data_IF_668923171065
#
_entry.id   IF_668923171065
#
_cell.length_a   1.000
_cell.length_b   1.000
_cell.length_c   1.000
_cell.angle_alpha   90.00
_cell.angle_beta   90.00
_cell.angle_gamma   90.00
#
_symmetry.space_group_name_H-M   'P 1'
#
loop_
_entity.id
_entity.type
_entity.pdbx_description
1 polymer ?
#
# COMPACT_ATOMS: atom_id res chain seq x y z
N UNK A 1 26.27 -31.70 -8.07
CA UNK A 1 26.30 -30.23 -9.35
C UNK A 1 24.89 -30.33 -9.83
N UNK A 2 24.30 -31.07 -10.55
CA UNK A 2 23.09 -31.01 -11.31
C UNK A 2 22.09 -31.02 -9.89
N UNK A 3 21.72 -31.96 -9.17
CA UNK A 3 20.84 -31.64 -8.42
C UNK A 3 20.75 -30.39 -7.48
N UNK A 4 21.91 -29.99 -7.22
CA UNK A 4 21.91 -28.58 -6.34
C UNK A 4 21.41 -27.31 -7.56
N UNK A 5 21.99 -27.34 -8.87
CA UNK A 5 20.65 -26.42 -9.95
C UNK A 5 19.49 -27.06 -9.72
N UNK A 6 19.18 -27.93 -9.60
CA UNK A 6 17.31 -28.07 -9.79
C UNK A 6 16.60 -27.84 -8.83
N UNK A 7 17.54 -27.84 -7.55
CA UNK A 7 16.66 -27.25 -6.31
C UNK A 7 16.79 -26.03 -6.20
N UNK A 8 17.67 -25.38 -6.73
CA UNK A 8 18.01 -23.73 -7.24
C UNK A 8 16.54 -23.24 -7.99
N UNK A 9 17.03 -23.89 -9.22
CA UNK A 9 15.78 -23.83 -10.64
C UNK A 9 14.11 -23.96 -9.43
N UNK A 10 13.88 -25.05 -9.17
CA UNK A 10 12.70 -25.41 -8.19
C UNK A 10 12.46 -24.18 -7.54
N UNK A 11 13.35 -23.66 -6.41
CA UNK A 11 13.29 -23.01 -5.21
C UNK A 11 12.88 -21.36 -6.13
N UNK A 12 13.35 -21.29 -7.45
CA UNK A 12 13.47 -20.07 -8.65
C UNK A 12 11.83 -20.64 -8.99
N UNK A 13 11.59 -21.39 -9.19
CA UNK A 13 10.64 -21.92 -9.74
C UNK A 13 9.57 -21.04 -8.92
N UNK A 14 9.09 -21.68 -7.97
CA UNK A 14 8.46 -21.74 -6.85
C UNK A 14 8.21 -20.02 -6.15
N UNK A 15 9.02 -19.14 -6.21
CA UNK A 15 9.02 -18.05 -6.36
C UNK A 15 8.23 -17.67 -7.41
N UNK A 16 8.14 -18.17 -8.64
CA UNK A 16 7.98 -17.29 -9.76
C UNK A 16 6.01 -17.78 -9.63
N UNK A 17 5.63 -18.74 -8.69
CA UNK A 17 3.80 -19.21 -8.59
C UNK A 17 3.54 -18.68 -7.48
N UNK A 18 4.00 -17.60 -6.30
CA UNK A 18 3.49 -16.97 -5.55
C UNK A 18 2.71 -15.93 -5.87
N UNK A 19 1.44 -15.86 -6.04
CA UNK A 19 0.39 -14.60 -6.39
C UNK A 19 0.24 -14.12 -4.82
N UNK A 20 0.64 -13.01 -5.45
CA UNK A 20 1.12 -11.65 -4.79
C UNK A 20 0.49 -10.65 -5.23
N UNK A 21 -0.10 -9.97 -3.81
CA UNK A 21 -1.51 -8.82 -4.49
C UNK A 21 -0.91 -7.09 -4.17
N UNK A 22 -1.90 -6.52 -4.60
CA UNK A 22 -1.55 -4.91 -4.53
C UNK A 22 -2.92 -4.15 -5.09
N UNK A 23 -2.69 -2.48 -4.78
CA UNK A 23 -3.96 -1.63 -4.71
C UNK A 23 -4.26 -0.98 -5.48
N UNK A 24 -3.88 -1.63 -6.66
CA UNK A 24 -3.86 -0.49 -8.13
C UNK A 24 -4.91 -1.03 -9.34
N UNK A 25 -5.72 -0.01 -9.92
CA UNK A 25 -7.01 -0.33 -10.53
C UNK A 25 -6.62 -0.30 -12.11
N UNK A 26 -7.26 -0.88 -12.71
CA UNK A 26 -7.20 -0.36 -14.18
C UNK A 26 -8.87 0.38 -14.67
N UNK A 27 -8.95 1.25 -14.17
CA UNK A 27 -9.94 1.90 -14.70
C UNK A 27 -10.65 1.57 -15.87
N UNK A 28 -9.86 1.89 -16.77
CA UNK A 28 -10.42 1.45 -18.29
C UNK A 28 -11.41 0.46 -18.16
N UNK A 29 -10.99 -0.94 -17.36
CA UNK A 29 -11.28 -2.06 -17.68
C UNK A 29 -12.70 -1.77 -16.33
N UNK A 30 -12.61 -1.52 -15.30
CA UNK A 30 -13.56 -1.53 -14.02
C UNK A 30 -15.26 -1.10 -14.88
N UNK A 31 -16.05 -2.00 -14.96
CA UNK A 31 -17.48 -2.08 -15.46
C UNK A 31 -18.48 -1.57 -14.20
N UNK A 32 -19.36 -0.25 -14.54
CA UNK A 32 -20.32 0.18 -13.47
C UNK A 32 -20.75 -0.69 -12.91
N UNK A 33 -21.27 -2.30 -13.07
CA UNK A 33 -21.60 -3.67 -13.12
C UNK A 33 -20.40 -4.00 -11.79
N UNK A 34 -19.59 -3.97 -12.20
CA UNK A 34 -18.63 -4.72 -10.90
C UNK A 34 -18.20 -3.61 -9.85
N UNK A 35 -18.86 -3.50 -8.83
CA UNK A 35 -19.84 -2.69 -7.35
C UNK A 35 -18.43 -2.60 -6.60
N UNK A 36 -17.89 -4.27 -6.00
CA UNK A 36 -17.68 -4.83 -5.13
C UNK A 36 -16.00 -4.91 -5.83
N UNK A 37 -14.97 -5.01 -5.01
CA UNK A 37 -13.43 -4.93 -5.46
C UNK A 37 -13.38 -5.49 -4.46
N UNK A 38 -12.33 -7.04 -4.67
CA UNK A 38 -11.96 -7.62 -3.50
C UNK A 38 -10.24 -7.27 -3.63
N UNK A 39 -9.29 -6.62 -2.88
CA UNK A 39 -7.84 -6.66 -3.13
C UNK A 39 -7.11 -7.39 -1.94
N UNK A 40 -6.66 -8.09 -2.08
CA UNK A 40 -5.04 -8.46 -1.71
C UNK A 40 -3.78 -8.45 -2.28
N UNK A 41 -2.55 -7.87 -0.79
CA UNK A 41 -1.57 -7.54 -1.15
C UNK A 41 -0.34 -8.46 -0.90
N UNK A 42 0.89 -7.84 -1.26
CA UNK A 42 1.99 -8.00 -0.52
C UNK A 42 3.18 -7.42 -1.46
N UNK A 43 4.09 -6.90 -0.72
CA UNK A 43 5.24 -6.51 -1.25
C UNK A 43 6.45 -6.20 -0.09
N UNK A 44 7.64 -5.31 -0.65
CA UNK A 44 8.55 -4.86 0.39
C UNK A 44 8.15 -3.67 0.66
N UNK A 45 7.85 -3.19 1.99
CA UNK A 45 8.20 -1.72 2.35
C UNK A 45 8.56 -2.25 3.78
N UNK A 46 9.67 -1.63 4.41
CA UNK A 46 10.76 -1.73 5.29
C UNK A 46 10.76 -3.45 5.84
N UNK A 47 10.23 -4.50 5.23
CA UNK A 47 9.61 -6.00 5.53
C UNK A 47 9.06 -6.26 4.32
N UNK A 48 8.72 -7.59 4.36
CA UNK A 48 7.67 -8.17 3.47
C UNK A 48 6.61 -7.64 4.40
N UNK A 49 5.16 -7.62 3.64
CA UNK A 49 4.43 -7.07 4.37
C UNK A 49 3.20 -7.57 3.36
N UNK A 50 2.17 -7.88 4.02
CA UNK A 50 0.85 -8.63 3.98
C UNK A 50 -0.43 -7.79 3.62
N UNK A 51 -1.61 -7.91 2.69
CA UNK A 51 -2.59 -7.13 2.71
C UNK A 51 -3.73 -7.57 2.40
N UNK A 52 -5.10 -6.87 2.79
CA UNK A 52 -6.58 -7.34 1.96
C UNK A 52 -7.06 -5.98 1.87
N UNK A 53 -7.65 -6.12 1.45
CA UNK A 53 -8.58 -4.85 1.34
C UNK A 53 -10.10 -4.89 0.39
N UNK A 54 -10.72 -4.01 0.44
CA UNK A 54 -11.88 -4.23 -0.31
C UNK A 54 -12.55 -2.55 -0.73
N UNK A 55 -12.83 -2.51 -1.62
CA UNK A 55 -13.33 -1.18 -2.35
C UNK A 55 -14.79 -1.06 -3.04
N UNK A 56 -15.37 -0.12 -2.50
CA UNK A 56 -16.81 -0.30 -3.45
C UNK A 56 -16.76 0.94 -4.11
N UNK A 57 -16.93 0.51 -5.23
CA UNK A 57 -17.93 1.49 -6.48
C UNK A 57 -18.86 2.20 -6.37
N UNK A 58 -19.12 3.59 -6.24
CA UNK A 58 -20.11 4.42 -6.15
C UNK A 58 -20.70 4.86 -7.47
N UNK A 59 -21.74 4.57 -7.43
CA UNK A 59 -23.18 5.24 -8.89
C UNK A 59 -22.58 6.93 -8.60
N UNK A 60 -21.84 7.41 -8.70
CA UNK A 60 -21.58 8.92 -8.88
C UNK A 60 -21.48 9.28 -10.17
N UNK A 61 -21.32 10.98 -10.59
CA UNK A 61 -20.98 11.85 -11.75
C UNK A 61 -19.52 11.44 -11.99
N UNK A 62 -18.72 11.45 -10.67
CA UNK A 62 -17.11 11.21 -10.96
C UNK A 62 -17.00 9.71 -10.33
N UNK A 63 -16.54 8.70 -11.21
CA UNK A 63 -15.93 7.47 -10.57
C UNK A 63 -15.70 7.46 -9.66
N UNK A 64 -15.93 6.94 -8.45
CA UNK A 64 -15.36 6.84 -7.24
C UNK A 64 -15.42 5.39 -6.39
N UNK A 65 -14.37 5.07 -5.95
CA UNK A 65 -14.14 4.19 -5.14
C UNK A 65 -14.03 4.64 -3.96
N UNK A 66 -15.08 3.82 -2.44
CA UNK A 66 -14.75 3.57 -1.10
C UNK A 66 -13.98 2.50 -1.21
N UNK A 67 -12.39 2.75 -0.33
CA UNK A 67 -11.81 1.83 -0.15
C UNK A 67 -11.45 1.51 1.59
N UNK A 68 -11.45 0.41 2.05
CA UNK A 68 -10.91 -0.64 3.93
C UNK A 68 -9.71 -0.95 3.16
N UNK A 69 -8.67 -0.75 3.95
CA UNK A 69 -8.26 -2.13 4.00
C UNK A 69 -7.34 -2.56 4.95
N UNK A 70 -6.74 -3.33 5.52
CA UNK A 70 -5.69 -3.81 6.32
C UNK A 70 -4.26 -4.55 5.82
N UNK A 71 -3.50 -4.00 6.43
CA UNK A 71 -1.72 -5.05 6.40
C UNK A 71 -1.13 -5.09 7.47
N UNK A 72 -0.19 -6.15 7.28
CA UNK A 72 0.62 -6.28 8.34
C UNK A 72 1.92 -6.99 8.03
N UNK A 73 2.95 -6.75 8.25
CA UNK A 73 4.35 -6.94 8.01
C UNK A 73 4.35 -8.41 8.19
N UNK A 74 5.33 -9.20 7.33
CA UNK A 74 6.20 -10.80 7.98
C UNK A 74 7.04 -10.80 9.71
N UNK A 75 6.37 -11.35 10.24
CA UNK A 75 7.20 -11.66 11.34
C UNK A 75 5.66 -12.45 12.40
N UNK A 76 6.90 -12.87 13.97
CA UNK A 76 6.37 -13.50 14.45
C UNK A 76 4.95 -13.33 15.05
N UNK A 77 4.71 -11.88 15.06
CA UNK A 77 3.03 -11.40 15.69
C UNK A 77 2.13 -10.96 14.75
N UNK A 78 1.84 -11.71 13.81
CA UNK A 78 0.79 -11.14 13.16
C UNK A 78 -0.21 -9.90 13.44
N UNK A 79 -0.42 -9.76 14.80
CA UNK A 79 -1.43 -8.38 15.22
C UNK A 79 -0.12 -7.42 16.36
N UNK A 80 0.99 -7.68 16.05
CA UNK A 80 1.81 -6.72 16.95
C UNK A 80 1.95 -5.38 16.14
N UNK A 81 2.07 -5.48 14.46
CA UNK A 81 2.37 -4.52 13.49
C UNK A 81 1.36 -4.56 12.60
N UNK A 82 0.34 -3.72 12.45
CA UNK A 82 -0.06 -3.35 11.31
C UNK A 82 -0.39 -2.53 10.98
N UNK A 83 -1.42 -2.02 9.65
CA UNK A 83 -1.45 -0.62 9.19
C UNK A 83 -2.54 -0.95 8.59
N UNK A 84 -3.76 0.12 9.06
CA UNK A 84 -5.16 0.16 8.52
C UNK A 84 -5.32 1.25 7.78
N UNK A 85 -6.20 1.46 6.50
CA UNK A 85 -6.31 2.71 5.66
C UNK A 85 -7.68 2.36 5.20
N UNK A 86 -8.32 3.90 5.56
CA UNK A 86 -9.61 3.82 4.83
C UNK A 86 -9.77 5.17 4.22
N UNK A 87 -10.52 5.19 3.13
CA UNK A 87 -10.53 6.37 2.35
C UNK A 87 -11.04 5.73 1.23
N UNK A 88 -10.79 6.53 0.08
CA UNK A 88 -11.28 6.89 -1.26
C UNK A 88 -10.54 6.97 -2.68
N UNK A 89 -10.62 6.58 -3.69
CA UNK A 89 -10.30 7.05 -4.95
C UNK A 89 -11.46 7.68 -5.68
N UNK A 90 -10.70 8.91 -6.69
CA UNK A 90 -11.54 9.24 -7.59
C UNK A 90 -10.87 9.25 -9.08
N UNK A 91 -11.40 9.04 -10.42
CA UNK A 91 -11.17 9.31 -11.55
C UNK A 91 -11.50 10.29 -12.31
N UNK A 92 -10.60 11.84 -11.69
CA UNK A 92 -10.85 13.07 -12.24
C UNK A 92 -11.03 13.67 -13.42
N UNK A 93 -9.96 13.09 -13.79
CA UNK A 93 -9.80 13.13 -15.54
C UNK A 93 -9.49 12.08 -16.76
N UNK A 94 -9.98 11.89 -17.85
CA UNK A 94 -10.16 10.76 -18.66
C UNK A 94 -9.69 11.42 -20.51
N UNK A 95 -8.70 11.38 -20.94
CA UNK A 95 -8.59 11.80 -22.98
C UNK A 95 -7.78 10.97 -23.18
N UNK A 96 -8.79 10.33 -23.87
CA UNK A 96 -8.43 9.13 -24.81
C UNK A 96 -7.54 7.91 -24.26
N UNK A 97 -6.60 7.52 -23.91
CA UNK A 97 -6.04 6.60 -23.04
C UNK A 97 -5.23 7.10 -21.99
N UNK A 98 -5.40 8.41 -21.67
CA UNK A 98 -4.94 8.67 -20.59
C UNK A 98 -5.85 9.19 -19.66
N UNK A 99 -5.39 8.94 -18.49
CA UNK A 99 -6.22 9.09 -17.11
C UNK A 99 -5.56 9.69 -15.87
N UNK A 100 -6.03 10.36 -15.07
CA UNK A 100 -5.93 10.87 -14.19
C UNK A 100 -6.87 10.83 -12.95
N UNK A 101 -6.48 10.43 -11.70
CA UNK A 101 -7.08 9.41 -10.68
C UNK A 101 -6.37 10.83 -9.32
N UNK A 102 -6.98 10.41 -8.41
CA UNK A 102 -6.38 10.93 -7.03
C UNK A 102 -7.08 10.32 -6.12
N UNK A 103 -6.42 9.81 -5.14
CA UNK A 103 -6.59 9.28 -3.61
C UNK A 103 -6.60 10.00 -2.19
N UNK A 104 -7.47 9.50 -1.35
CA UNK A 104 -6.83 10.10 -0.10
C UNK A 104 -7.51 9.34 0.99
N UNK A 105 -6.73 9.45 1.92
CA UNK A 105 -6.96 7.83 3.04
C UNK A 105 -6.45 8.18 3.90
N UNK A 106 -7.22 7.93 5.15
CA UNK A 106 -7.10 7.91 6.65
C UNK A 106 -6.26 6.59 7.16
N UNK A 107 -5.35 7.09 7.59
CA UNK A 107 -4.49 5.54 8.25
C UNK A 107 -4.44 5.51 9.70
N UNK A 108 -4.52 4.39 10.13
CA UNK A 108 -4.12 4.30 11.78
C UNK A 108 -2.88 2.77 11.31
N UNK A 109 -2.06 2.96 12.49
CA UNK A 109 -0.74 2.42 12.07
C UNK A 109 -0.04 1.76 13.67
N UNK A 110 0.35 0.27 13.79
CA UNK A 110 0.75 0.13 14.99
C UNK A 110 2.16 -0.48 14.61
N UNK A 111 3.15 -0.20 15.33
CA UNK A 111 4.53 -0.90 15.32
C UNK A 111 4.91 -0.57 16.83
N UNK A 112 5.58 -2.52 16.87
CA UNK A 112 6.22 -2.47 18.23
C UNK A 112 7.46 -3.21 18.09
N UNK A 113 8.39 -3.07 18.78
CA UNK A 113 9.65 -3.31 19.06
C UNK A 113 9.94 -3.70 21.29
N UNK A 114 10.81 -4.33 21.09
CA UNK A 114 10.74 -4.45 22.79
C UNK A 114 11.34 -3.22 23.76
N UNK A 115 11.64 -2.00 23.01
CA UNK A 115 12.13 -0.95 24.06
C UNK A 115 10.32 0.07 23.77
N UNK A 116 9.75 0.04 21.98
CA UNK A 116 8.53 1.27 22.46
C UNK A 116 7.42 0.93 21.43
N UNK A 117 6.44 1.25 21.98
CA UNK A 117 4.99 0.60 21.39
C UNK A 117 4.61 1.73 20.50
N UNK A 118 4.51 2.11 19.38
CA UNK A 118 3.93 3.52 18.65
C UNK A 118 2.73 3.17 17.79
N UNK A 119 1.83 4.01 18.39
CA UNK A 119 0.77 4.07 17.50
C UNK A 119 0.24 5.66 16.88
N UNK A 120 -0.04 5.50 15.67
CA UNK A 120 -0.29 6.83 14.91
C UNK A 120 -1.06 6.68 13.81
N UNK A 121 -1.84 8.02 14.43
CA UNK A 121 -3.15 8.16 12.71
C UNK A 121 -2.27 9.20 11.84
N UNK A 122 -2.27 9.55 10.95
CA UNK A 122 -1.90 10.04 9.78
C UNK A 122 -2.91 9.82 8.40
N UNK A 123 -2.28 10.46 7.32
CA UNK A 123 -3.13 10.97 6.22
C UNK A 123 -2.47 10.13 4.78
N UNK A 124 -2.75 9.51 3.91
CA UNK A 124 -1.71 9.76 2.80
C UNK A 124 -3.13 10.35 1.21
N UNK A 125 -2.06 11.00 0.85
CA UNK A 125 -2.55 11.63 -0.57
C UNK A 125 -2.21 11.33 -1.50
N UNK A 126 -2.68 10.69 -3.04
CA UNK A 126 -1.74 10.26 -4.50
C UNK A 126 -2.17 10.70 -5.29
N UNK A 127 -2.06 11.02 -6.20
CA UNK A 127 -1.93 11.53 -7.50
C UNK A 127 -1.40 10.60 -8.27
N UNK A 128 -2.05 10.00 -9.62
CA UNK A 128 -1.80 8.99 -10.49
C UNK A 128 -1.82 9.38 -12.03
N UNK A 129 -1.18 9.49 -12.92
CA UNK A 129 -1.45 9.83 -14.11
C UNK A 129 -0.81 8.55 -15.23
N UNK A 130 -1.26 8.10 -16.07
CA UNK A 130 -1.13 7.02 -16.75
C UNK A 130 -2.23 6.78 -18.26
N UNK A 131 -1.80 5.91 -18.81
CA UNK A 131 -1.92 5.57 -20.20
C UNK A 131 -2.47 4.21 -19.39
N UNK A 132 -3.77 3.84 -19.99
CA UNK A 132 -4.77 3.02 -19.64
C UNK A 132 -5.47 2.12 -21.13
N UNK A 133 -6.01 0.56 -21.23
CA UNK A 133 -5.77 0.38 -22.19
C UNK A 133 -6.81 -1.01 -21.42
N UNK A 134 -7.77 -1.55 -22.27
CA UNK A 134 -8.69 -2.33 -21.61
C UNK A 134 -8.07 -3.37 -20.63
N UNK A 135 -6.99 -3.98 -21.35
CA UNK A 135 -6.01 -5.10 -21.20
C UNK A 135 -4.86 -4.68 -19.95
N UNK A 136 -4.29 -3.84 -20.29
CA UNK A 136 -3.11 -3.39 -19.84
C UNK A 136 -2.96 -1.87 -19.03
N UNK A 137 -2.09 -0.97 -18.03
CA UNK A 137 -1.67 0.13 -17.83
C UNK A 137 -0.35 0.35 -17.28
N UNK A 138 0.31 1.78 -17.88
CA UNK A 138 1.23 2.03 -17.08
C UNK A 138 0.88 3.74 -16.86
N UNK A 139 1.03 3.70 -15.01
CA UNK A 139 1.36 5.00 -14.86
C UNK A 139 2.05 5.47 -13.97
N UNK A 140 2.29 6.94 -13.70
CA UNK A 140 3.22 7.12 -12.74
C UNK A 140 2.39 8.07 -11.48
N UNK A 141 3.00 7.62 -10.46
CA UNK A 141 2.20 8.24 -8.96
C UNK A 141 3.29 8.96 -8.52
N UNK A 142 2.80 10.13 -7.67
CA UNK A 142 3.65 10.25 -6.69
C UNK A 142 2.40 10.76 -5.71
N UNK A 143 2.61 10.93 -4.18
CA UNK A 143 1.92 11.04 -3.41
C UNK A 143 2.75 11.50 -1.71
N UNK A 144 1.95 11.62 -0.82
CA UNK A 144 2.48 11.83 0.30
C UNK A 144 1.88 11.20 1.44
N UNK A 145 2.24 11.12 2.40
CA UNK A 145 2.14 10.51 3.53
C UNK A 145 2.63 11.32 4.73
N UNK A 146 1.58 11.71 5.48
CA UNK A 146 1.91 12.54 7.01
C UNK A 146 1.47 11.16 8.13
N UNK A 147 2.53 11.68 9.02
CA UNK A 147 1.94 11.26 11.00
C UNK A 147 1.34 12.08 11.25
N UNK A 148 0.55 12.78 11.87
CA UNK A 148 -0.49 13.75 12.73
C UNK A 148 -0.09 13.78 13.85
N UNK A 149 -0.51 12.49 14.42
CA UNK A 149 -0.17 12.56 15.77
C UNK A 149 -0.15 10.99 16.01
N UNK A 150 0.91 10.89 16.99
CA UNK A 150 2.02 9.44 17.57
C UNK A 150 1.56 9.53 19.16
N UNK A 151 1.23 7.98 19.39
CA UNK A 151 1.10 7.83 20.71
C UNK A 151 2.56 6.59 20.88
N UNK A 152 3.10 7.25 22.21
CA UNK A 152 4.37 6.49 22.62
C UNK A 152 4.09 5.89 23.73
N UNK A 153 4.42 4.45 23.91
CA UNK A 153 4.02 3.52 25.21
C UNK A 153 5.52 2.80 25.62
N UNK A 154 6.45 3.54 26.33
CA UNK A 154 7.99 2.76 26.43
C UNK A 154 8.06 1.54 27.14
N UNK A 155 8.86 0.82 27.12
CA UNK A 155 8.68 -0.46 27.99
C UNK A 155 9.89 -0.24 29.50
N UNK A 156 9.31 -1.28 30.24
CA UNK A 156 9.92 -0.68 31.76
C UNK A 156 11.97 -0.71 31.65
N UNK A 157 12.38 -1.75 30.44
CA UNK A 157 13.88 -1.38 29.88
C UNK A 157 13.98 -0.05 29.50
N UNK A 158 13.18 0.23 28.67
CA UNK A 158 13.80 1.73 27.98
C UNK A 158 13.67 3.36 28.99
N UNK A 159 12.82 2.90 29.85
CA UNK A 159 12.47 3.34 31.23
C UNK A 159 13.62 3.67 32.03
N UNK A 160 14.34 2.65 32.20
CA UNK A 160 15.52 2.45 32.98
C UNK A 160 16.64 3.01 32.48
N UNK A 161 17.26 2.97 31.44
CA UNK A 161 17.86 3.84 30.87
C UNK A 161 17.37 5.18 30.34
N UNK A 162 16.20 5.37 30.16
CA UNK A 162 15.82 7.17 30.41
C UNK A 162 14.67 7.19 31.38
N UNK A 163 14.61 7.59 32.13
CA UNK A 163 13.65 7.46 33.11
C UNK A 163 12.99 9.35 33.15
N UNK A 164 13.31 9.75 31.86
CA UNK A 164 12.76 11.23 32.03
C UNK A 164 11.63 11.26 30.74
N UNK A 165 11.64 9.82 30.01
CA UNK A 165 10.77 9.49 29.06
C UNK A 165 9.50 9.37 29.69
N UNK A 166 8.51 10.28 28.48
CA UNK A 166 7.06 10.15 28.93
C UNK A 166 6.50 9.40 27.93
N UNK A 167 5.43 8.53 28.48
CA UNK A 167 4.26 8.28 27.47
C UNK A 167 3.49 8.93 27.09
N UNK A 168 2.33 8.77 25.99
CA UNK A 168 1.26 9.79 25.41
C UNK A 168 1.79 10.08 23.96
N UNK A 169 0.48 10.80 23.89
CA UNK A 169 0.35 11.06 22.50
C UNK A 169 0.94 12.77 22.26
N UNK A 170 1.83 12.47 21.07
CA UNK A 170 2.50 13.75 20.97
C UNK A 170 2.12 14.44 19.51
N UNK A 171 1.88 15.93 19.45
CA UNK A 171 1.43 16.61 18.39
C UNK A 171 2.11 17.71 18.29
N UNK A 172 2.64 18.11 16.60
CA UNK A 172 2.66 17.51 15.79
C UNK A 172 3.37 16.44 15.63
N UNK A 173 3.09 15.51 14.79
CA UNK A 173 4.03 14.31 15.29
C UNK A 173 4.99 14.84 13.65
N UNK A 174 6.51 14.36 13.89
CA UNK A 174 7.46 14.64 13.16
C UNK A 174 7.63 13.69 12.26
N UNK A 175 6.48 13.48 11.43
CA UNK A 175 7.29 12.49 10.47
C UNK A 175 6.20 12.27 8.82
N UNK A 176 6.67 12.12 7.74
CA UNK A 176 6.31 11.82 6.94
C UNK A 176 6.82 11.28 5.95
N UNK A 177 6.49 11.01 4.59
CA UNK A 177 6.98 10.64 3.44
C UNK A 177 6.53 10.85 2.14
N UNK A 178 7.19 11.34 1.25
CA UNK A 178 7.13 11.35 -0.26
C UNK A 178 6.96 9.67 -0.77
N UNK A 179 6.42 9.86 -1.52
CA UNK A 179 6.57 8.52 -2.48
C UNK A 179 6.42 8.77 -3.66
N UNK A 180 7.53 8.16 -4.48
CA UNK A 180 6.89 8.67 -6.51
C UNK A 180 7.62 7.04 -6.80
N UNK A 181 6.48 6.88 -7.70
CA UNK A 181 6.76 5.12 -8.34
C UNK A 181 5.77 5.32 -9.27
N UNK A 182 6.20 4.32 -9.97
CA UNK A 182 5.42 3.58 -11.66
C UNK A 182 4.81 2.38 -11.04
N UNK A 183 3.10 2.20 -11.54
CA UNK A 183 2.13 1.08 -11.53
C UNK A 183 2.02 0.42 -12.88
N UNK A 184 1.74 -0.47 -13.29
CA UNK A 184 1.83 -1.31 -14.21
C UNK A 184 0.94 -2.34 -13.66
N UNK A 185 0.02 -3.09 -14.83
CA UNK A 185 -0.55 -4.10 -14.73
C UNK A 185 -1.39 -4.49 -16.18
N UNK A 186 -1.82 -5.95 -15.67
CA UNK A 186 -2.87 -7.13 -16.75
C UNK A 186 -4.15 -6.96 -16.27
N UNK A 187 -4.97 -6.77 -16.88
CA UNK A 187 -6.32 -7.12 -16.74
C UNK A 187 -7.16 -8.00 -17.79
N UNK A 188 -7.69 -8.91 -16.86
CA UNK A 188 -8.70 -10.62 -16.92
C UNK A 188 -10.06 -10.03 -17.17
N UNK A 189 -10.64 -10.80 -17.13
CA UNK A 189 -12.68 -10.29 -17.26
C UNK A 189 -13.07 -9.83 -16.10
N UNK A 190 -12.35 -10.68 -14.72
CA UNK A 190 -12.73 -10.42 -13.44
C UNK A 190 -11.61 -10.07 -12.61
N UNK A 191 -10.95 -9.89 -13.03
CA UNK A 191 -9.34 -9.77 -11.89
C UNK A 191 -8.23 -8.88 -12.69
N UNK A 192 -7.84 -8.12 -12.21
CA UNK A 192 -5.97 -7.69 -12.47
C UNK A 192 -5.42 -7.91 -11.56
N UNK A 193 -4.01 -8.36 -12.52
CA UNK A 193 -2.85 -8.51 -11.69
C UNK A 193 -2.01 -6.69 -11.81
N UNK A 194 -1.44 -6.52 -10.61
CA UNK A 194 -0.91 -5.04 -10.65
C UNK A 194 0.53 -5.19 -10.07
N UNK A 195 1.65 -4.48 -10.39
CA UNK A 195 3.08 -3.97 -9.93
C UNK A 195 2.91 -2.45 -10.01
N UNK A 196 4.07 -2.19 -8.99
CA UNK A 196 3.89 -1.13 -8.38
C UNK A 196 5.27 -1.02 -7.65
N UNK A 197 6.48 -0.17 -8.22
CA UNK A 197 7.64 0.05 -7.76
C UNK A 197 7.90 1.58 -7.84
N UNK A 198 8.55 1.82 -6.47
CA UNK A 198 9.08 3.35 -6.65
C UNK A 198 9.62 3.59 -5.36
N UNK A 199 10.22 5.02 -5.24
CA UNK A 199 11.00 5.21 -3.98
C UNK A 199 10.38 6.40 -2.79
N UNK A 200 10.86 6.31 -1.95
CA UNK A 200 10.71 7.13 -0.49
C UNK A 200 11.64 8.11 -0.30
N UNK A 201 11.00 9.30 0.17
CA UNK A 201 11.67 10.23 0.75
C UNK A 201 11.11 11.38 1.64
N UNK A 202 11.56 11.11 3.04
CA UNK A 202 11.08 11.42 4.12
C UNK A 202 11.31 13.18 3.60
N UNK A 203 9.88 13.65 4.45
CA UNK A 203 9.46 15.28 4.30
C UNK A 203 10.46 16.42 4.14
N UNK A 204 11.48 15.89 5.34
CA UNK A 204 12.59 16.83 5.27
C UNK A 204 13.92 17.37 3.93
N UNK A 205 13.11 16.32 2.95
CA UNK A 205 13.96 15.96 1.50
C UNK A 205 16.11 15.56 2.14
N UNK A 206 15.77 15.22 3.44
CA UNK A 206 17.64 15.46 3.64
C UNK A 206 17.66 13.77 4.24
N UNK A 207 17.10 13.41 5.13
CA UNK A 207 16.92 12.20 5.80
C UNK A 207 16.40 10.96 4.73
N UNK A 208 16.98 9.95 4.24
CA UNK A 208 16.72 8.48 3.70
C UNK A 208 16.03 7.75 4.75
N UNK A 209 14.97 7.10 4.24
CA UNK A 209 15.05 6.05 4.95
C UNK A 209 15.98 4.78 4.61
N UNK A 210 15.69 3.90 5.81
CA UNK A 210 17.29 2.88 5.16
C UNK A 210 16.62 2.08 4.38
N UNK A 211 15.73 1.51 4.30
CA UNK A 211 15.21 0.92 2.61
C UNK A 211 14.45 2.32 1.99
N UNK A 212 14.96 2.82 0.99
CA UNK A 212 14.31 4.08 0.21
C UNK A 212 13.45 3.70 -0.70
N UNK A 213 13.34 2.44 -0.98
CA UNK A 213 12.43 1.78 -2.23
C UNK A 213 11.56 0.84 -1.84
N UNK A 214 10.27 0.71 -2.20
CA UNK A 214 8.83 0.07 -2.21
C UNK A 214 8.88 -0.81 -3.50
N UNK A 215 8.30 -2.23 -3.69
CA UNK A 215 7.79 -2.61 -4.09
C UNK A 215 6.55 -3.72 -4.00
N UNK A 216 5.73 -3.72 -4.62
CA UNK A 216 4.40 -4.37 -3.88
C UNK A 216 3.48 -4.94 -5.74
N UNK A 217 3.28 -6.27 -5.53
CA UNK A 217 2.79 -7.14 -6.70
C UNK A 217 1.47 -7.04 -6.38
N UNK A 218 0.57 -6.60 -7.32
CA UNK A 218 -0.95 -6.67 -7.25
C UNK A 218 -1.79 -7.88 -7.47
N UNK A 219 -3.51 -8.12 -6.69
CA UNK A 219 -3.97 -8.24 -7.35
C UNK A 219 -5.61 -7.81 -7.14
N UNK A 220 -6.70 -8.09 -8.09
CA UNK A 220 -8.06 -7.44 -7.70
C UNK A 220 -8.85 -8.43 -8.15
N UNK A 221 -9.93 -8.96 -7.28
CA UNK A 221 -11.03 -9.61 -8.12
C UNK A 221 -12.35 -8.55 -8.06
N UNK A 222 -13.12 -8.32 -9.15
CA UNK A 222 -13.71 -7.75 -9.29
C UNK A 222 -15.20 -8.45 -9.44
N UNK A 223 -16.21 -7.78 -8.73
CA UNK A 223 -17.19 -8.87 -8.42
C UNK A 223 -18.46 -7.96 -8.41
N UNK A 224 -19.63 -8.56 -9.38
CA UNK A 224 -20.32 -7.81 -10.35
C UNK A 224 -21.71 -8.69 -10.77
N UNK A 225 -22.65 -8.08 -10.74
CA UNK A 225 -24.10 -9.00 -11.31
C UNK A 225 -23.81 -8.61 -12.68
N UNK A 226 -23.50 -9.79 -13.81
CA UNK A 226 -23.18 -10.32 -15.37
C UNK A 226 -24.55 -9.04 -15.75
#
# INVERSE_FOLDING_TARGET
MKNIKILILAAFSFIVTNKSYAQSINWKNLKSSQKHILHLNTGLDYGVVFGLGYSYQLKSKLPTLLNISYSFPSGNELLGDFKTKIGGQVKLYTVNNFQFSASIYGIYRRYQNPLVRIQNFGSEITGVVGYYKSKWFVAGEAGFDKAIVTNFKHSAKFKEDFPAVKDGWYEPSTGGNFNYGIQTGYSLKKSDITLKIGKLLTQDFKTKPFFPYYLQLGYNLKIGRN
#
